data_IF_192379970035
#
_entry.id   IF_192379970035
#
_cell.length_a   1.000
_cell.length_b   1.000
_cell.length_c   1.000
_cell.angle_alpha   90.00
_cell.angle_beta   90.00
_cell.angle_gamma   90.00
#
_symmetry.space_group_name_H-M   'P 1'
#
loop_
_entity.id
_entity.type
_entity.pdbx_description
1 polymer ?
#
# COMPACT_ATOMS: atom_id res chain seq x y z
N UNK A 1 28.92 71.28 4.23
CA UNK A 1 28.19 69.99 5.26
C UNK A 1 26.99 69.57 4.25
N UNK A 2 27.04 68.58 3.84
CA UNK A 2 26.02 67.74 3.30
C UNK A 2 25.03 66.97 4.49
N UNK A 3 23.82 67.87 5.11
CA UNK A 3 22.49 67.10 5.69
C UNK A 3 22.24 65.63 5.06
N UNK A 4 22.25 64.65 5.08
CA UNK A 4 21.96 63.34 4.71
C UNK A 4 20.43 63.36 5.38
N UNK A 5 19.52 63.44 5.17
CA UNK A 5 18.24 63.28 4.99
C UNK A 5 17.82 61.75 5.87
N UNK A 6 18.08 61.12 7.04
CA UNK A 6 17.61 60.11 7.21
C UNK A 6 16.29 59.72 6.85
N UNK A 7 15.89 58.93 5.43
CA UNK A 7 14.67 58.09 5.50
C UNK A 7 14.11 57.58 6.04
N UNK A 8 13.16 58.43 6.67
CA UNK A 8 11.90 57.35 7.86
C UNK A 8 11.60 55.85 7.55
N UNK A 9 12.13 55.11 7.91
CA UNK A 9 11.32 53.77 7.96
C UNK A 9 10.18 53.68 7.68
N UNK A 10 9.07 54.22 7.04
CA UNK A 10 7.71 53.23 7.35
C UNK A 10 7.24 52.46 8.26
N UNK A 11 6.68 52.30 9.12
CA UNK A 11 6.58 51.46 9.78
C UNK A 11 4.46 50.85 9.16
N UNK A 12 5.31 49.89 9.37
CA UNK A 12 3.45 48.90 9.38
C UNK A 12 2.39 49.62 10.01
N UNK A 13 1.27 50.09 9.55
CA UNK A 13 0.02 50.74 10.28
C UNK A 13 -0.58 49.39 10.77
N UNK A 14 -1.20 49.13 12.00
CA UNK A 14 -2.20 48.53 12.35
C UNK A 14 -3.57 47.98 11.35
N UNK A 15 -3.67 48.92 10.94
CA UNK A 15 -5.02 48.30 9.46
C UNK A 15 -4.08 47.28 8.30
N UNK A 16 -3.16 47.60 8.31
CA UNK A 16 -2.79 46.51 7.50
C UNK A 16 -1.88 45.54 7.80
N UNK A 17 -2.19 45.32 8.75
CA UNK A 17 -2.10 44.42 9.95
C UNK A 17 -3.01 43.56 9.87
N UNK A 18 -4.01 43.85 10.03
CA UNK A 18 -5.14 43.36 10.36
C UNK A 18 -6.32 42.70 8.65
N UNK A 19 -5.61 43.72 7.95
CA UNK A 19 -5.93 43.11 6.73
C UNK A 19 -5.27 42.01 6.44
N UNK A 20 -3.75 42.00 6.50
CA UNK A 20 -2.83 41.20 6.16
C UNK A 20 -3.58 40.00 6.91
N UNK A 21 -3.96 39.32 8.11
CA UNK A 21 -4.60 38.64 9.16
C UNK A 21 -5.85 37.82 8.53
N UNK A 22 -6.57 38.94 7.64
CA UNK A 22 -7.81 38.52 7.33
C UNK A 22 -7.42 38.03 5.92
N UNK A 23 -6.98 38.53 5.20
CA UNK A 23 -6.67 37.87 4.01
C UNK A 23 -5.58 36.43 4.41
N UNK A 24 -4.68 36.13 5.40
CA UNK A 24 -4.64 34.73 5.60
C UNK A 24 -5.49 34.01 6.32
N UNK A 25 -5.97 34.43 6.91
CA UNK A 25 -7.09 33.36 7.43
C UNK A 25 -8.46 33.32 6.30
N UNK A 26 -8.85 33.86 5.24
CA UNK A 26 -9.36 33.75 4.01
C UNK A 26 -8.65 32.29 3.28
N UNK A 27 -7.47 32.52 2.99
CA UNK A 27 -6.56 31.71 2.27
C UNK A 27 -6.46 30.36 2.74
N UNK A 28 -6.16 30.67 4.18
CA UNK A 28 -6.56 29.21 4.94
C UNK A 28 -7.12 28.32 4.69
N UNK A 29 -8.72 29.21 4.92
CA UNK A 29 -10.42 28.60 4.63
C UNK A 29 -10.20 27.37 3.51
N UNK A 30 -9.44 27.72 2.26
CA UNK A 30 -9.64 27.23 1.20
C UNK A 30 -8.41 26.30 0.86
N UNK A 31 -7.58 26.37 1.65
CA UNK A 31 -6.37 25.73 1.39
C UNK A 31 -6.41 24.15 2.41
N UNK A 32 -6.53 24.58 3.77
CA UNK A 32 -6.69 23.29 4.07
C UNK A 32 -7.52 21.69 4.21
N UNK A 33 -8.24 22.17 3.37
CA UNK A 33 -9.13 21.02 3.12
C UNK A 33 -8.74 20.18 1.42
N UNK A 34 -8.43 20.84 0.82
CA UNK A 34 -7.03 20.68 0.04
C UNK A 34 -5.76 19.76 0.29
N UNK A 35 -5.48 19.92 1.16
CA UNK A 35 -4.99 19.07 1.90
C UNK A 35 -4.95 17.77 2.44
N UNK A 36 -6.46 17.87 3.52
CA UNK A 36 -6.87 16.36 3.83
C UNK A 36 -6.38 15.62 1.96
N UNK A 37 -7.55 16.05 1.00
CA UNK A 37 -8.06 15.06 0.28
C UNK A 37 -6.72 14.36 -0.43
N UNK A 38 -5.48 15.28 -0.45
CA UNK A 38 -4.39 15.38 -1.34
C UNK A 38 -3.68 14.02 -0.68
N UNK A 39 -3.83 14.66 0.91
CA UNK A 39 -2.93 12.80 1.49
C UNK A 39 -3.86 11.83 1.35
N UNK A 40 -5.07 11.53 1.57
CA UNK A 40 -6.02 10.79 1.01
C UNK A 40 -5.72 9.81 -0.04
N UNK A 41 -5.66 10.73 -0.69
CA UNK A 41 -5.31 10.11 -2.37
C UNK A 41 -3.87 9.82 -2.38
N UNK A 42 -2.90 10.39 -1.65
CA UNK A 42 -1.48 9.90 -1.73
C UNK A 42 -1.50 8.16 -0.60
N UNK A 43 -2.22 7.96 -0.19
CA UNK A 43 -2.30 6.93 0.72
C UNK A 43 -3.22 5.44 -0.11
N UNK A 44 -4.23 6.12 -0.47
CA UNK A 44 -4.98 5.03 -1.47
C UNK A 44 -3.57 4.64 -2.36
N UNK A 45 -2.75 5.40 -3.17
CA UNK A 45 -1.70 5.73 -4.23
C UNK A 45 -0.91 4.45 -3.62
N UNK A 46 -0.32 4.21 -2.19
CA UNK A 46 0.32 4.01 -1.61
C UNK A 46 0.14 2.54 -1.35
N UNK A 47 -1.35 2.34 -0.88
CA UNK A 47 -1.67 0.99 -0.63
C UNK A 47 -1.85 0.00 -1.98
N UNK A 48 -2.04 0.52 -2.76
CA UNK A 48 -2.10 0.53 -4.32
C UNK A 48 -0.52 -0.47 -4.78
N UNK A 49 0.07 -0.02 -4.65
CA UNK A 49 1.47 0.04 -4.63
C UNK A 49 2.10 -0.81 -3.82
N UNK A 50 1.79 -0.86 -2.46
CA UNK A 50 2.42 -2.00 -1.39
C UNK A 50 1.07 -3.39 -2.26
N UNK A 51 0.12 -3.37 -2.04
CA UNK A 51 -0.64 -4.55 -3.03
C UNK A 51 -0.26 -5.10 -4.15
N UNK A 52 0.21 -3.81 -4.79
CA UNK A 52 1.01 -4.96 -6.00
C UNK A 52 2.34 -5.19 -6.39
N UNK A 53 3.25 -4.50 -5.07
CA UNK A 53 4.36 -4.93 -4.94
C UNK A 53 4.44 -7.09 -4.04
N UNK A 54 3.36 -6.86 -3.18
CA UNK A 54 3.25 -8.20 -2.83
C UNK A 54 3.02 -8.93 -3.34
N UNK A 55 1.71 -8.45 -5.07
CA UNK A 55 1.22 -9.57 -6.02
C UNK A 55 2.88 -9.95 -6.63
N UNK A 56 3.73 -9.22 -6.82
CA UNK A 56 4.68 -9.40 -7.56
C UNK A 56 5.65 -10.34 -6.86
N UNK A 57 5.80 -10.01 -5.83
CA UNK A 57 6.77 -11.43 -4.81
C UNK A 57 5.76 -12.70 -5.05
N UNK A 58 4.78 -12.22 -4.62
CA UNK A 58 3.73 -13.70 -4.37
C UNK A 58 4.35 -14.60 -6.28
N UNK A 59 3.76 -13.97 -7.20
CA UNK A 59 4.36 -14.35 -8.43
C UNK A 59 5.60 -14.98 -9.26
N UNK A 60 6.76 -14.24 -8.36
CA UNK A 60 8.10 -14.42 -8.21
C UNK A 60 8.29 -16.20 -7.54
N UNK A 61 7.37 -15.92 -6.03
CA UNK A 61 7.52 -17.20 -5.82
C UNK A 61 6.77 -18.52 -6.43
N UNK A 62 5.91 -18.10 -6.73
CA UNK A 62 5.11 -19.16 -7.98
C UNK A 62 6.18 -19.74 -8.75
N UNK A 63 6.85 -18.72 -9.69
CA UNK A 63 7.35 -18.88 -10.78
C UNK A 63 8.66 -20.41 -10.27
N UNK A 64 9.46 -19.52 -9.30
CA UNK A 64 10.69 -20.27 -8.97
C UNK A 64 10.10 -21.76 -8.38
N UNK A 65 8.64 -21.60 -7.21
CA UNK A 65 8.39 -23.07 -7.25
C UNK A 65 7.71 -24.15 -8.57
N UNK A 66 7.46 -23.10 -9.58
CA UNK A 66 6.96 -24.33 -10.93
C UNK A 66 8.06 -24.38 -11.48
N UNK A 67 8.98 -23.61 -11.14
CA UNK A 67 10.47 -24.34 -12.13
C UNK A 67 10.97 -25.57 -11.41
N UNK A 68 10.74 -25.68 -10.55
CA UNK A 68 11.28 -27.06 -9.34
C UNK A 68 10.26 -28.02 -9.73
N UNK A 69 8.88 -27.85 -10.45
CA UNK A 69 8.24 -29.02 -10.56
C UNK A 69 6.74 -28.58 -9.72
N UNK A 70 6.73 -28.03 -8.53
CA UNK A 70 5.45 -27.95 -7.55
C UNK A 70 5.50 -26.49 -7.92
N UNK A 71 4.48 -26.23 -8.56
CA UNK A 71 3.93 -25.49 -8.81
C UNK A 71 3.13 -24.84 -7.93
N UNK A 72 2.70 -23.84 -6.50
CA UNK A 72 1.96 -23.19 -5.38
C UNK A 72 2.62 -21.92 -5.16
N UNK A 73 1.46 -21.42 -5.00
CA UNK A 73 1.66 -20.19 -4.15
C UNK A 73 1.25 -20.32 -2.63
N UNK A 74 2.47 -18.93 -1.76
CA UNK A 74 2.46 -18.95 -0.42
C UNK A 74 1.00 -19.58 0.16
N UNK A 75 0.67 -19.97 1.18
CA UNK A 75 -0.37 -20.49 1.85
C UNK A 75 -1.61 -18.91 2.24
N UNK A 76 -2.50 -18.85 1.67
CA UNK A 76 -3.07 -17.89 2.73
C UNK A 76 -3.19 -17.92 4.14
N UNK A 77 -3.31 -16.78 4.83
CA UNK A 77 -3.10 -16.97 6.67
C UNK A 77 -4.34 -17.64 6.84
N UNK A 78 -4.71 -18.16 7.69
CA UNK A 78 -5.97 -18.98 8.43
C UNK A 78 -6.69 -18.27 9.75
N UNK A 79 -5.96 -16.94 10.26
CA UNK A 79 -6.55 -16.25 10.94
C UNK A 79 -8.07 -15.66 10.03
N UNK A 80 -9.17 -15.30 10.95
CA UNK A 80 -10.54 -14.88 10.75
C UNK A 80 -10.57 -14.02 9.55
N UNK A 81 -9.94 -13.21 9.28
CA UNK A 81 -9.89 -11.81 8.39
C UNK A 81 -8.55 -12.08 7.38
N UNK A 82 -8.17 -13.36 6.99
CA UNK A 82 -6.68 -14.30 6.49
C UNK A 82 -5.84 -13.01 6.55
N UNK A 83 -5.66 -12.20 7.28
CA UNK A 83 -4.49 -10.98 7.53
C UNK A 83 -3.55 -11.83 7.23
N UNK A 84 -2.11 -10.61 6.56
CA UNK A 84 -1.01 -10.99 6.62
C UNK A 84 -0.32 -10.75 7.80
N UNK A 85 -0.86 -11.13 8.85
CA UNK A 85 0.14 -10.46 9.88
C UNK A 85 1.60 -11.13 10.60
N UNK A 86 1.75 -10.44 11.83
CA UNK A 86 2.75 -11.05 12.29
C UNK A 86 3.02 -12.73 12.53
N UNK A 87 2.25 -13.32 12.66
CA UNK A 87 2.10 -14.75 13.08
C UNK A 87 2.15 -15.27 11.64
N UNK A 88 1.27 -15.16 10.92
CA UNK A 88 1.43 -15.66 9.22
C UNK A 88 3.65 -15.16 8.73
N UNK A 89 3.72 -13.78 9.16
CA UNK A 89 4.78 -13.67 8.65
C UNK A 89 5.96 -14.66 8.60
N UNK A 90 6.16 -15.16 10.62
CA UNK A 90 6.45 -16.15 10.63
C UNK A 90 6.51 -17.27 10.32
N UNK A 91 5.49 -18.18 9.74
CA UNK A 91 5.30 -19.06 9.32
C UNK A 91 6.51 -19.82 8.40
N UNK A 92 6.45 -20.73 8.79
CA UNK A 92 7.48 -21.62 7.21
C UNK A 92 6.74 -22.07 6.02
N UNK A 93 7.01 -21.43 4.95
CA UNK A 93 6.71 -21.69 3.81
C UNK A 93 8.06 -22.71 3.29
N UNK A 94 7.37 -24.02 2.66
CA UNK A 94 8.39 -25.00 1.84
C UNK A 94 8.25 -24.61 0.84
N UNK A 95 9.22 -24.76 0.13
CA UNK A 95 9.32 -24.83 -1.25
C UNK A 95 10.28 -25.83 -1.69
N UNK A 96 10.46 -27.03 -2.18
CA UNK A 96 11.81 -27.68 -2.82
C UNK A 96 12.70 -27.66 -1.53
N UNK A 97 12.39 -28.30 0.08
CA UNK A 97 13.18 -28.48 1.19
C UNK A 97 13.97 -27.45 1.77
N UNK A 98 13.83 -26.00 1.00
CA UNK A 98 14.45 -25.06 1.66
C UNK A 98 13.04 -24.08 2.49
N UNK A 99 13.47 -24.33 3.60
CA UNK A 99 12.34 -23.63 4.58
C UNK A 99 12.24 -21.56 4.71
N UNK A 100 11.13 -21.66 3.89
CA UNK A 100 11.24 -19.65 4.34
C UNK A 100 10.54 -19.27 4.47
N UNK A 101 10.32 -18.17 4.99
CA UNK A 101 9.88 -17.20 5.93
C UNK A 101 8.88 -16.73 4.86
N UNK A 102 7.25 -15.99 4.85
CA UNK A 102 6.61 -15.39 4.26
C UNK A 102 7.32 -13.61 4.13
N UNK A 103 7.90 -13.15 5.27
CA UNK A 103 8.38 -12.11 5.28
C UNK A 103 9.82 -11.88 4.46
N UNK A 104 10.54 -13.42 4.64
CA UNK A 104 11.95 -12.94 3.55
C UNK A 104 11.64 -13.26 2.43
N UNK A 105 10.44 -13.48 1.56
CA UNK A 105 10.44 -13.01 0.35
C UNK A 105 10.08 -11.76 0.30
N UNK A 106 10.29 -10.95 0.90
CA UNK A 106 10.20 -9.41 0.49
C UNK A 106 11.79 -8.58 1.16
N UNK A 107 12.47 -7.73 0.01
CA UNK A 107 13.93 -7.08 0.43
C UNK A 107 13.96 -6.67 1.80
N UNK A 108 12.96 -6.04 2.04
CA UNK A 108 12.59 -4.82 3.23
C UNK A 108 12.76 -6.27 4.16
N UNK A 109 12.45 -7.04 4.32
CA UNK A 109 12.25 -8.39 5.21
C UNK A 109 11.11 -8.33 5.99
N UNK A 110 10.73 -7.16 5.60
CA UNK A 110 8.53 -7.12 6.02
C UNK A 110 8.02 -7.09 4.90
N UNK A 111 6.82 -7.74 5.64
CA UNK A 111 5.40 -7.61 4.34
C UNK A 111 4.76 -6.25 4.72
N UNK A 112 4.87 -5.97 3.50
CA UNK A 112 4.15 -4.21 3.26
C UNK A 112 2.87 -4.34 3.69
N UNK A 113 2.24 -2.87 4.29
CA UNK A 113 1.52 -2.61 5.23
C UNK A 113 0.12 -1.23 4.60
N UNK A 114 -0.93 -1.13 5.04
CA UNK A 114 -1.21 -0.37 4.41
C UNK A 114 -0.71 1.24 4.97
N UNK A 115 -1.21 2.50 4.83
CA UNK A 115 -0.62 3.64 4.96
C UNK A 115 -0.94 3.42 6.43
N UNK A 116 -1.95 3.18 7.07
CA UNK A 116 -2.13 2.95 8.33
C UNK A 116 -1.25 1.99 9.31
N UNK A 117 -0.42 1.24 8.60
CA UNK A 117 0.21 -0.28 9.37
C UNK A 117 -0.20 -1.25 9.65
N UNK A 118 -1.96 -1.36 8.71
CA UNK A 118 -2.32 -2.59 9.05
C UNK A 118 -2.36 -3.43 7.99
N UNK A 119 -1.89 -4.54 8.16
CA UNK A 119 -1.94 -5.86 6.87
C UNK A 119 -3.01 -5.96 6.29
N UNK A 120 -2.74 -6.30 5.01
CA UNK A 120 -3.51 -7.21 3.68
C UNK A 120 -4.26 -8.21 4.22
N UNK A 121 -5.30 -8.04 3.78
CA UNK A 121 -6.06 -9.71 3.51
C UNK A 121 -5.40 -10.42 2.25
N UNK A 122 -4.94 -11.50 2.46
CA UNK A 122 -4.52 -12.26 1.60
C UNK A 122 -5.45 -13.38 1.56
N UNK A 123 -5.92 -14.01 -0.17
CA UNK A 123 -6.71 -15.27 -0.06
C UNK A 123 -5.64 -15.61 -1.51
N UNK A 124 -5.60 -17.25 -1.52
CA UNK A 124 -5.38 -17.73 -2.86
C UNK A 124 -6.16 -18.86 -2.77
N UNK A 125 -6.52 -19.29 -4.29
CA UNK A 125 -7.41 -20.46 -5.16
C UNK A 125 -6.63 -20.89 -5.86
N UNK A 126 -7.47 -22.31 -6.62
CA UNK A 126 -6.78 -22.45 -7.89
C UNK A 126 -8.25 -23.01 -8.81
N UNK A 127 -8.45 -22.73 -10.01
CA UNK A 127 -9.31 -23.26 -10.96
C UNK A 127 -8.92 -24.43 -12.11
N UNK A 128 -9.38 -25.45 -11.94
CA UNK A 128 -9.22 -25.99 -12.66
C UNK A 128 -10.44 -26.82 -14.07
N UNK A 129 -9.76 -26.28 -15.26
CA UNK A 129 -10.08 -26.65 -16.05
C UNK A 129 -9.92 -27.75 -16.87
N UNK A 130 -10.44 -28.91 -17.29
CA UNK A 130 -10.43 -30.11 -18.32
C UNK A 130 -11.00 -29.67 -19.64
N UNK A 131 -9.73 -29.79 -20.33
CA UNK A 131 -9.49 -29.53 -22.16
C UNK A 131 -9.73 -31.02 -22.83
N UNK A 132 -10.74 -31.46 -22.07
CA UNK A 132 -10.49 -33.17 -22.87
C UNK A 132 -9.57 -34.09 -22.97
N UNK A 133 -9.32 -34.61 -24.07
CA UNK A 133 -8.08 -35.21 -24.39
C UNK A 133 -6.92 -34.51 -24.16
N UNK A 134 -6.99 -32.83 -24.00
CA UNK A 134 -5.51 -32.51 -24.35
C UNK A 134 -5.04 -32.28 -22.99
N UNK A 135 -5.40 -32.61 -21.68
CA UNK A 135 -5.36 -32.83 -20.29
C UNK A 135 -6.03 -31.60 -19.13
N UNK A 136 -6.04 -31.09 -18.02
CA UNK A 136 -6.08 -30.59 -17.47
C UNK A 136 -5.12 -29.21 -17.77
N UNK A 137 -5.75 -27.90 -17.55
CA UNK A 137 -5.51 -26.72 -17.35
C UNK A 137 -5.97 -26.56 -15.83
N UNK A 138 -4.72 -25.42 -14.88
CA UNK A 138 -5.00 -25.38 -13.51
C UNK A 138 -4.42 -24.36 -13.56
N UNK A 139 -5.67 -23.18 -12.97
CA UNK A 139 -5.17 -21.63 -13.46
C UNK A 139 -4.83 -21.35 -11.89
N UNK A 140 -4.30 -20.73 -11.07
CA UNK A 140 -3.84 -20.35 -9.79
C UNK A 140 -3.99 -18.36 -9.28
N UNK A 141 -5.07 -18.45 -8.76
CA UNK A 141 -5.66 -16.65 -8.47
C UNK A 141 -5.11 -16.65 -6.78
N UNK A 142 -4.63 -15.24 -6.94
CA UNK A 142 -4.10 -14.30 -5.86
C UNK A 142 -5.35 -13.43 -5.39
N UNK A 143 -5.51 -12.86 -4.73
CA UNK A 143 -6.45 -11.73 -3.96
C UNK A 143 -5.83 -11.43 -2.68
N UNK A 144 -5.36 -10.07 -2.79
CA UNK A 144 -5.08 -8.91 -1.72
C UNK A 144 -6.38 -7.82 -1.65
N UNK A 145 -6.34 -7.66 -0.74
CA UNK A 145 -7.49 -6.62 0.15
C UNK A 145 -6.92 -6.09 1.16
N UNK A 146 -7.11 -4.34 1.03
CA UNK A 146 -7.34 -3.71 2.25
C UNK A 146 -8.57 -3.67 3.15
N UNK A 147 -8.66 -4.60 4.13
CA UNK A 147 -9.74 -4.90 5.22
C UNK A 147 -9.89 -3.63 6.48
N UNK A 148 -8.95 -2.60 6.12
CA UNK A 148 -8.93 -1.75 7.83
C UNK A 148 -10.05 -0.42 7.34
N UNK A 149 -10.69 -0.63 7.62
CA UNK A 149 -12.17 0.27 7.45
C UNK A 149 -11.67 2.44 7.78
N UNK A 150 -10.56 2.14 8.07
CA UNK A 150 -10.09 3.62 8.49
C UNK A 150 -9.08 3.72 7.28
N UNK A 151 -8.80 3.16 6.70
CA UNK A 151 -7.89 3.16 4.99
C UNK A 151 -8.66 4.08 4.09
N UNK A 152 -8.17 4.83 3.18
CA UNK A 152 -8.69 5.14 2.03
C UNK A 152 -9.19 4.73 0.66
N UNK A 153 -8.42 2.83 0.83
CA UNK A 153 -8.89 2.05 -0.02
C UNK A 153 -9.67 0.93 0.76
N UNK A 154 -10.33 1.05 1.96
CA UNK A 154 -11.35 -0.15 2.40
C UNK A 154 -12.06 -0.59 0.98
N UNK A 155 -12.15 -1.82 1.24
CA UNK A 155 -12.21 -3.12 0.83
C UNK A 155 -11.79 -3.13 -1.09
N UNK A 156 -10.77 -1.97 -1.48
CA UNK A 156 -10.42 -2.27 -2.76
C UNK A 156 -9.25 -3.50 -2.88
N UNK A 157 -9.74 -4.37 -3.76
CA UNK A 157 -9.11 -5.63 -3.98
C UNK A 157 -8.14 -5.50 -5.65
N UNK A 158 -7.16 -6.95 -5.34
CA UNK A 158 -6.44 -6.72 -6.27
C UNK A 158 -6.57 -8.17 -6.86
N UNK A 159 -6.87 -8.49 -7.66
CA UNK A 159 -7.60 -10.16 -7.94
C UNK A 159 -6.52 -10.40 -9.71
N UNK A 160 -5.99 -11.32 -9.49
CA UNK A 160 -4.68 -11.88 -10.46
C UNK A 160 -4.82 -13.11 -10.65
N UNK A 161 -4.90 -13.73 -11.90
CA UNK A 161 -5.05 -15.01 -12.54
C UNK A 161 -2.66 -15.66 -12.96
N UNK A 162 -2.76 -16.47 -12.85
CA UNK A 162 -1.71 -17.35 -13.39
C UNK A 162 -1.41 -18.28 -14.18
#
# INVERSE_FOLDING_TARGET
MKNKLKKGSKGFTIAEFVVTIALMGTMMSVVLPSFDSITLNMQASQNKTNMDMIRQVFFGYFYDTHMKGVAHLPPSPTNEESLMDEEWANEIISADMIPTTPNELFSAGEIPTNANGHPFAYETWTDTTFLGSDGMKVDYYVRITDVDEDSPSFEVSFTSAI
#
